data_IF_805015029283
#
_entry.id   IF_805015029283
#
_cell.length_a   1.000
_cell.length_b   1.000
_cell.length_c   1.000
_cell.angle_alpha   90.00
_cell.angle_beta   90.00
_cell.angle_gamma   90.00
#
_symmetry.space_group_name_H-M   'P 1'
#
loop_
_entity.id
_entity.type
_entity.pdbx_description
1 polymer ?
#
# COMPACT_ATOMS: atom_id res chain seq x y z
N UNK A 1 1.88 60.58 -8.27
CA UNK A 1 2.99 59.69 -7.67
C UNK A 1 2.70 58.39 -6.70
N UNK A 2 2.86 57.57 -7.55
CA UNK A 2 2.69 56.12 -6.44
C UNK A 2 3.20 56.98 -5.46
N UNK A 3 2.36 56.35 -4.44
CA UNK A 3 2.86 56.29 -3.08
C UNK A 3 4.05 55.05 -2.83
N UNK A 4 4.69 55.23 -2.86
CA UNK A 4 6.11 54.12 -2.12
C UNK A 4 5.79 54.30 -0.64
N UNK A 5 5.70 52.80 -0.13
CA UNK A 5 6.32 52.73 1.13
C UNK A 5 5.05 52.47 2.41
N UNK A 6 4.21 51.58 2.15
CA UNK A 6 3.88 50.43 3.41
C UNK A 6 4.91 49.45 3.23
N UNK A 7 6.16 49.52 4.35
CA UNK A 7 6.65 48.16 3.61
C UNK A 7 5.45 47.28 4.44
N UNK A 8 5.41 46.40 3.97
CA UNK A 8 4.25 45.13 3.65
C UNK A 8 4.56 44.66 5.34
N UNK A 9 3.81 44.62 6.04
CA UNK A 9 4.12 44.47 7.45
C UNK A 9 4.13 42.77 7.51
N UNK A 10 5.81 42.49 7.50
CA UNK A 10 6.45 41.10 7.76
C UNK A 10 5.36 39.66 8.71
N UNK A 11 4.41 39.77 8.53
CA UNK A 11 3.68 38.64 9.40
C UNK A 11 4.52 37.60 9.05
N UNK A 12 5.07 37.03 10.37
CA UNK A 12 6.18 36.04 10.74
C UNK A 12 4.42 34.67 10.78
N UNK A 13 4.78 34.12 10.05
CA UNK A 13 3.66 33.10 10.25
C UNK A 13 3.91 31.75 11.21
N UNK A 14 3.07 31.34 11.72
CA UNK A 14 3.31 30.23 13.04
C UNK A 14 3.31 29.19 12.06
N UNK A 15 3.57 27.90 13.35
CA UNK A 15 3.53 26.92 12.57
C UNK A 15 2.26 26.35 12.13
N UNK A 16 0.99 26.88 12.73
CA UNK A 16 -0.34 26.44 12.25
C UNK A 16 -0.49 26.65 10.61
N UNK A 17 -0.04 28.41 10.40
CA UNK A 17 -0.16 28.82 8.83
C UNK A 17 0.96 28.06 8.47
N UNK A 18 2.13 27.53 8.23
CA UNK A 18 2.91 26.74 7.34
C UNK A 18 2.45 25.78 7.03
N UNK A 19 1.75 25.08 8.46
CA UNK A 19 0.91 23.89 8.05
C UNK A 19 -0.35 23.33 7.33
N UNK A 20 -0.70 24.97 7.14
CA UNK A 20 -2.03 24.95 6.54
C UNK A 20 -1.69 25.39 5.08
N UNK A 21 -0.60 26.18 4.77
CA UNK A 21 0.02 26.54 3.33
C UNK A 21 0.46 25.17 2.96
N UNK A 22 1.32 24.33 3.45
CA UNK A 22 1.55 23.23 3.16
C UNK A 22 0.09 22.24 2.53
N UNK A 23 -0.63 21.93 3.68
CA UNK A 23 -1.69 21.26 3.40
C UNK A 23 -2.64 21.71 1.96
N UNK A 24 -2.68 23.25 1.99
CA UNK A 24 -3.29 23.80 0.71
C UNK A 24 -2.95 23.31 -0.79
N UNK A 25 -1.50 23.57 -0.72
CA UNK A 25 -0.20 23.03 -1.58
C UNK A 25 -0.42 21.93 -2.03
N UNK A 26 -0.36 20.81 -1.43
CA UNK A 26 -0.37 19.19 -1.39
C UNK A 26 -1.79 19.06 -1.70
N UNK A 27 -2.82 19.27 -1.07
CA UNK A 27 -4.66 19.04 -1.32
C UNK A 27 -5.31 19.49 -2.36
N UNK A 28 -4.89 20.84 -2.97
CA UNK A 28 -5.76 21.40 -3.60
C UNK A 28 -5.37 20.85 -5.19
N UNK A 29 -3.82 21.23 -5.71
CA UNK A 29 -3.03 20.91 -6.69
C UNK A 29 -2.76 21.93 -7.27
N UNK A 30 -2.90 23.43 -6.44
CA UNK A 30 -2.56 24.93 -6.65
C UNK A 30 -0.87 24.87 -7.02
N UNK A 31 -0.77 25.94 -7.27
CA UNK A 31 0.80 26.33 -7.64
C UNK A 31 1.51 27.03 -6.37
N UNK A 32 2.41 27.18 -6.55
CA UNK A 32 3.37 27.78 -5.36
C UNK A 32 3.01 29.36 -5.23
N UNK A 33 2.29 29.53 -6.97
CA UNK A 33 2.50 31.39 -6.90
C UNK A 33 1.62 31.37 -5.82
N UNK A 34 0.13 30.65 -6.57
CA UNK A 34 -1.11 31.04 -5.73
C UNK A 34 -1.12 30.76 -4.72
N UNK A 35 -0.21 29.64 -3.56
CA UNK A 35 -0.16 29.91 -2.14
C UNK A 35 0.51 30.64 -1.59
N UNK A 36 1.40 30.92 -2.36
CA UNK A 36 2.48 32.37 -2.12
C UNK A 36 1.10 33.70 -1.73
N UNK A 37 0.75 33.90 -2.39
CA UNK A 37 -0.40 35.35 -2.59
C UNK A 37 -1.24 35.07 -1.62
N UNK A 38 -1.78 33.51 -1.01
CA UNK A 38 -2.75 33.31 -0.36
C UNK A 38 -2.05 33.71 0.85
N UNK A 39 -1.02 33.80 1.07
CA UNK A 39 -0.08 33.20 2.65
C UNK A 39 0.93 34.82 2.80
N UNK A 40 0.49 35.65 1.62
CA UNK A 40 1.70 36.91 1.66
C UNK A 40 2.71 36.69 1.77
N UNK A 41 3.35 35.98 1.35
CA UNK A 41 4.86 35.08 1.54
C UNK A 41 5.50 35.03 0.13
N UNK A 42 6.64 35.08 -0.22
CA UNK A 42 7.29 34.35 -1.44
C UNK A 42 7.37 33.17 -1.51
N UNK A 43 7.34 32.51 -3.41
CA UNK A 43 7.33 31.54 -3.70
C UNK A 43 8.86 30.45 -3.02
N UNK A 44 9.63 31.34 -2.96
CA UNK A 44 10.57 30.52 -1.76
C UNK A 44 10.41 30.47 -0.70
N UNK A 45 9.84 31.17 0.14
CA UNK A 45 9.43 30.77 1.27
C UNK A 45 8.29 29.63 1.28
N UNK A 46 7.24 29.45 0.34
CA UNK A 46 6.38 28.47 0.27
C UNK A 46 7.03 26.99 -0.03
N UNK A 47 8.35 26.80 -0.84
CA UNK A 47 9.10 26.07 -1.37
C UNK A 47 9.98 25.56 -0.05
N UNK A 48 10.23 25.99 0.79
CA UNK A 48 11.05 25.69 2.18
C UNK A 48 9.79 25.27 3.21
N UNK A 49 8.95 25.74 3.03
CA UNK A 49 7.53 25.58 4.08
C UNK A 49 7.69 24.14 3.68
N UNK A 50 7.20 23.89 2.11
CA UNK A 50 6.59 22.65 1.52
C UNK A 50 7.36 21.23 2.05
N UNK A 51 8.88 22.01 2.00
CA UNK A 51 10.15 20.60 2.29
C UNK A 51 9.90 20.64 3.25
N UNK A 52 10.21 21.15 4.22
CA UNK A 52 10.22 21.26 5.86
C UNK A 52 8.58 20.41 6.07
N UNK A 53 7.46 20.16 5.90
CA UNK A 53 6.27 20.03 6.71
C UNK A 53 6.42 18.79 5.55
N UNK A 54 7.08 18.61 4.35
CA UNK A 54 6.78 17.13 3.74
C UNK A 54 7.70 16.30 4.54
N UNK A 55 8.84 16.57 5.19
CA UNK A 55 9.99 15.88 6.32
C UNK A 55 9.02 15.32 7.24
N UNK A 56 8.45 16.42 7.59
CA UNK A 56 8.07 15.70 9.00
C UNK A 56 6.33 14.89 8.93
N UNK A 57 5.94 15.36 8.36
CA UNK A 57 4.90 14.42 7.63
C UNK A 57 5.28 13.00 7.47
N UNK A 58 6.05 12.70 6.67
CA UNK A 58 6.87 12.06 5.88
C UNK A 58 7.14 11.11 7.17
N UNK A 59 7.80 11.59 7.84
CA UNK A 59 8.33 10.31 9.42
C UNK A 59 7.02 10.78 9.80
N UNK A 60 6.55 11.47 10.94
CA UNK A 60 5.36 11.20 11.65
C UNK A 60 4.28 10.32 11.38
N UNK A 61 3.74 10.13 10.00
CA UNK A 61 2.90 9.38 9.51
C UNK A 61 3.33 8.02 9.56
N UNK A 62 5.15 7.24 9.06
CA UNK A 62 5.44 6.36 8.93
C UNK A 62 5.59 5.76 10.40
N UNK A 63 5.66 6.48 11.71
CA UNK A 63 5.97 6.29 12.77
C UNK A 63 4.56 5.73 13.24
N UNK A 64 3.73 6.97 13.14
CA UNK A 64 2.16 6.40 13.40
C UNK A 64 1.59 5.29 12.65
N UNK A 65 1.73 4.76 11.85
CA UNK A 65 1.27 3.57 10.95
C UNK A 65 2.32 2.87 9.89
N UNK A 66 2.83 2.17 11.11
CA UNK A 66 4.19 1.29 11.32
C UNK A 66 3.32 -0.09 10.12
N UNK A 67 4.30 -0.84 9.32
CA UNK A 67 4.00 -2.02 8.88
C UNK A 67 3.00 -2.91 10.22
N UNK A 68 1.64 -3.54 9.92
CA UNK A 68 1.18 -4.51 10.23
C UNK A 68 1.97 -5.46 10.68
N UNK A 69 1.44 -6.19 11.88
CA UNK A 69 1.97 -7.84 12.35
C UNK A 69 1.06 -9.26 11.60
N UNK A 70 1.95 -10.21 11.62
CA UNK A 70 0.77 -11.36 10.88
C UNK A 70 -0.72 -11.01 12.06
N UNK A 71 -0.47 -11.13 13.10
CA UNK A 71 -1.53 -11.09 14.20
C UNK A 71 -2.75 -10.05 14.07
N UNK A 72 -2.10 -9.01 13.65
CA UNK A 72 -2.66 -7.56 13.41
C UNK A 72 -3.98 -7.83 11.99
N UNK A 73 -2.90 -8.06 11.49
CA UNK A 73 -3.52 -8.58 9.69
C UNK A 73 -4.79 -9.69 9.36
N UNK A 74 -4.40 -10.84 10.70
CA UNK A 74 -5.28 -11.66 10.74
C UNK A 74 -6.72 -11.75 11.61
N UNK A 75 -6.41 -10.63 12.33
CA UNK A 75 -7.51 -10.14 13.34
C UNK A 75 -8.49 -10.06 12.67
N UNK A 76 -8.39 -8.91 11.53
CA UNK A 76 -9.06 -8.13 10.70
C UNK A 76 -8.77 -8.54 9.02
N UNK A 77 -9.04 -9.65 9.01
CA UNK A 77 -8.94 -10.23 7.94
C UNK A 77 -10.44 -10.00 7.03
N UNK A 78 -10.35 -9.75 5.53
CA UNK A 78 -12.13 -9.97 4.79
C UNK A 78 -12.28 -10.44 4.55
N UNK A 79 -13.51 -10.97 4.90
CA UNK A 79 -14.21 -12.25 4.85
C UNK A 79 -14.57 -12.65 3.31
N UNK A 80 -14.71 -11.49 2.10
CA UNK A 80 -13.96 -11.62 1.02
C UNK A 80 -13.14 -12.43 -0.01
N UNK A 81 -11.42 -12.17 0.30
CA UNK A 81 -10.75 -12.69 0.19
C UNK A 81 -10.66 -14.49 0.72
N UNK A 82 -11.38 -14.76 1.22
CA UNK A 82 -11.48 -16.07 2.05
C UNK A 82 -12.91 -16.75 1.01
N UNK A 83 -13.85 -16.13 0.74
CA UNK A 83 -14.74 -16.56 -0.06
C UNK A 83 -14.45 -17.04 -1.62
N UNK A 84 -13.19 -15.91 -1.83
CA UNK A 84 -12.66 -15.91 -3.34
C UNK A 84 -12.20 -17.13 -3.21
N UNK A 85 -10.94 -17.39 -2.39
CA UNK A 85 -9.57 -18.09 -2.55
C UNK A 85 -9.53 -19.34 -1.66
N UNK A 86 -11.12 -19.76 -0.50
CA UNK A 86 -11.13 -20.21 0.23
C UNK A 86 -10.18 -20.45 1.67
N UNK A 87 -9.44 -19.49 1.93
CA UNK A 87 -8.18 -19.39 2.81
C UNK A 87 -7.70 -17.65 2.75
N UNK A 88 -7.14 -17.49 4.11
CA UNK A 88 -6.36 -16.08 4.65
C UNK A 88 -5.26 -15.97 4.41
N UNK A 89 -5.15 -16.18 3.07
CA UNK A 89 -3.65 -15.97 2.80
C UNK A 89 -3.18 -15.31 1.65
N UNK A 90 -3.67 -14.26 1.08
CA UNK A 90 -3.38 -12.90 0.67
C UNK A 90 -3.16 -11.77 1.46
N UNK A 91 -1.92 -11.61 1.26
CA UNK A 91 -1.21 -10.35 2.16
C UNK A 91 -0.88 -9.33 1.69
N UNK A 92 -1.04 -9.11 0.13
CA UNK A 92 -0.47 -7.69 -0.83
C UNK A 92 -1.05 -7.87 -1.65
N UNK A 93 -1.79 -6.68 -2.44
CA UNK A 93 -2.38 -6.25 -3.76
C UNK A 93 -1.68 -5.54 -4.12
N UNK A 94 -0.77 -5.73 -4.97
CA UNK A 94 -0.13 -5.37 -5.99
C UNK A 94 -0.45 -4.55 -6.90
N UNK A 95 -0.64 -3.33 -7.05
CA UNK A 95 -0.61 -2.44 -8.48
C UNK A 95 -0.28 -1.46 -8.17
N UNK A 96 0.70 -1.68 -9.92
CA UNK A 96 1.65 -0.28 -10.08
C UNK A 96 0.61 0.77 -10.30
N UNK A 97 0.63 2.07 -10.30
CA UNK A 97 0.20 3.32 -11.11
C UNK A 97 1.48 4.35 -11.15
N UNK A 98 1.08 4.61 -12.51
CA UNK A 98 1.48 6.01 -13.29
C UNK A 98 1.38 7.21 -12.55
N UNK A 99 1.98 8.38 -12.51
CA UNK A 99 1.55 9.89 -12.46
C UNK A 99 1.92 10.68 -13.50
N UNK A 100 1.49 11.31 -14.36
CA UNK A 100 1.90 12.07 -15.27
C UNK A 100 3.02 13.15 -14.54
N UNK A 101 4.61 13.26 -15.42
CA UNK A 101 5.84 14.30 -15.02
C UNK A 101 6.03 15.38 -16.25
N UNK A 102 6.34 16.43 -16.09
CA UNK A 102 6.94 17.61 -17.19
C UNK A 102 7.73 16.33 -17.61
N UNK A 103 7.97 16.53 -18.62
CA UNK A 103 9.06 16.89 -19.63
C UNK A 103 10.76 16.93 -19.09
N UNK A 104 11.62 16.29 -18.69
CA UNK A 104 12.70 16.55 -18.36
C UNK A 104 13.65 17.00 -19.76
N UNK A 105 14.31 18.55 -19.90
CA UNK A 105 15.50 18.61 -21.00
C UNK A 105 16.41 17.93 -21.00
N UNK A 106 16.53 16.79 -20.29
CA UNK A 106 17.75 16.35 -19.82
C UNK A 106 17.27 14.76 -20.62
N UNK A 107 18.04 14.48 -21.85
CA UNK A 107 17.97 13.38 -22.63
C UNK A 107 17.55 11.93 -21.96
N UNK A 108 18.06 12.07 -21.55
CA UNK A 108 18.39 10.62 -20.35
C UNK A 108 17.08 10.33 -19.43
N UNK A 109 17.05 11.64 -18.48
CA UNK A 109 15.81 11.34 -17.64
C UNK A 109 14.66 11.39 -18.65
N UNK A 110 14.53 12.28 -19.78
CA UNK A 110 13.02 11.81 -20.17
C UNK A 110 13.30 10.82 -20.98
N UNK A 111 13.91 10.14 -21.78
CA UNK A 111 14.04 8.84 -22.15
C UNK A 111 13.83 7.62 -20.84
N UNK A 112 14.30 7.88 -19.61
CA UNK A 112 13.65 7.01 -18.30
C UNK A 112 12.26 7.25 -18.06
N UNK A 113 11.72 8.30 -18.38
CA UNK A 113 10.73 8.39 -18.05
C UNK A 113 9.35 8.19 -18.56
N UNK A 114 10.02 8.62 -19.90
CA UNK A 114 8.60 8.34 -20.82
C UNK A 114 8.50 6.73 -20.97
N UNK A 115 7.02 6.79 -20.42
CA UNK A 115 6.04 5.34 -20.76
C UNK A 115 5.48 5.75 -21.92
N UNK A 116 6.33 4.52 -22.69
CA UNK A 116 5.15 4.47 -24.02
C UNK A 116 3.99 4.08 -23.93
N UNK A 117 3.15 3.52 -22.61
CA UNK A 117 1.75 2.39 -22.55
C UNK A 117 0.94 4.17 -22.46
N UNK A 118 1.37 5.56 -21.73
CA UNK A 118 0.89 6.43 -21.52
C UNK A 118 1.14 7.55 -22.61
N UNK A 119 2.09 7.38 -23.75
CA UNK A 119 2.70 8.40 -24.71
C UNK A 119 3.16 9.48 -23.89
N UNK A 120 3.95 9.12 -22.50
CA UNK A 120 3.88 10.70 -21.54
C UNK A 120 5.15 10.42 -21.00
N UNK A 121 6.09 11.47 -20.31
CA UNK A 121 6.82 11.47 -19.34
C UNK A 121 5.69 10.96 -18.10
N UNK A 122 6.58 10.14 -17.40
CA UNK A 122 5.33 9.59 -15.82
C UNK A 122 6.61 9.22 -14.97
N UNK A 123 5.77 9.11 -13.61
CA UNK A 123 6.58 8.64 -12.46
C UNK A 123 5.46 7.46 -12.56
N UNK A 124 6.68 5.96 -12.21
CA UNK A 124 5.64 5.09 -11.73
C UNK A 124 6.36 4.50 -10.24
N UNK A 125 4.75 4.59 -9.41
CA UNK A 125 4.89 4.01 -8.06
C UNK A 125 4.57 2.71 -7.53
N UNK A 126 5.31 2.11 -6.64
CA UNK A 126 5.43 0.74 -5.58
C UNK A 126 6.20 1.29 -4.10
N UNK A 127 7.71 2.13 -4.58
CA UNK A 127 8.55 2.98 -4.19
C UNK A 127 8.70 3.91 -4.89
N UNK A 128 8.65 4.52 -6.15
CA UNK A 128 8.90 5.64 -6.84
C UNK A 128 9.98 5.89 -7.72
N UNK A 129 9.80 5.30 -8.98
CA UNK A 129 10.83 5.00 -9.98
C UNK A 129 10.78 5.29 -11.49
N UNK A 130 11.50 5.74 -12.10
CA UNK A 130 11.29 6.09 -13.44
C UNK A 130 10.29 5.62 -14.52
N UNK A 131 9.44 6.02 -15.05
CA UNK A 131 7.97 5.77 -15.26
C UNK A 131 8.32 4.17 -16.34
N UNK A 132 9.65 4.17 -17.16
CA UNK A 132 10.43 3.15 -18.19
C UNK A 132 10.24 1.95 -17.22
N UNK A 133 10.82 1.67 -16.14
CA UNK A 133 11.09 0.70 -15.34
C UNK A 133 9.83 -0.36 -15.84
N UNK A 134 10.48 -1.76 -16.27
CA UNK A 134 9.23 -2.66 -16.39
C UNK A 134 8.69 -3.46 -14.58
N UNK A 135 7.50 -3.45 -14.77
CA UNK A 135 6.76 -4.40 -13.11
C UNK A 135 7.92 -5.12 -12.62
N UNK A 136 8.51 -6.18 -13.06
CA UNK A 136 9.19 -7.35 -12.79
C UNK A 136 10.48 -6.47 -12.23
N UNK A 137 11.28 -5.64 -12.91
CA UNK A 137 12.69 -5.23 -12.60
C UNK A 137 12.24 -4.05 -11.39
N UNK A 138 10.85 -3.44 -11.21
CA UNK A 138 10.31 -2.58 -10.52
C UNK A 138 10.76 -3.35 -9.00
N UNK A 139 9.49 -4.37 -9.31
CA UNK A 139 9.63 -5.72 -7.82
C UNK A 139 10.41 -6.00 -7.28
N UNK A 140 11.85 -6.58 -8.35
CA UNK A 140 12.88 -7.03 -7.81
C UNK A 140 13.86 -5.82 -6.77
N UNK A 141 14.02 -4.56 -7.69
CA UNK A 141 14.63 -3.50 -6.93
C UNK A 141 13.75 -3.02 -5.17
N UNK A 142 12.72 -3.38 -5.71
CA UNK A 142 11.99 -2.68 -4.25
C UNK A 142 11.75 -3.75 -2.96
N UNK A 143 12.35 -5.03 -3.59
CA UNK A 143 11.88 -6.16 -2.70
C UNK A 143 10.93 -6.64 -1.58
N UNK A 144 10.11 -5.58 -2.57
CA UNK A 144 8.39 -5.69 -2.38
C UNK A 144 7.58 -6.95 -1.68
N UNK A 145 7.81 -8.32 -2.12
CA UNK A 145 7.30 -9.38 -1.90
C UNK A 145 8.04 -10.13 -0.86
N UNK A 146 9.29 -9.83 0.20
CA UNK A 146 9.85 -10.13 1.52
C UNK A 146 8.07 -9.62 2.00
N UNK A 147 7.95 -8.28 2.32
CA UNK A 147 6.32 -8.15 2.94
C UNK A 147 5.42 -9.35 3.42
N UNK A 148 5.60 -10.21 2.28
CA UNK A 148 4.67 -10.80 2.41
C UNK A 148 5.03 -12.89 3.16
N UNK A 149 4.89 -12.73 4.07
CA UNK A 149 5.44 -13.88 4.96
C UNK A 149 5.32 -15.21 3.69
N UNK A 150 6.37 -16.35 4.09
CA UNK A 150 6.60 -17.07 3.55
C UNK A 150 5.02 -18.24 3.18
N UNK A 151 4.61 -18.67 1.96
CA UNK A 151 3.87 -19.41 1.50
C UNK A 151 2.20 -18.61 1.12
N UNK A 152 2.64 -17.08 1.65
CA UNK A 152 1.82 -16.23 1.50
C UNK A 152 1.31 -15.57 0.18
N UNK A 153 0.54 -15.14 -0.20
CA UNK A 153 -0.01 -14.97 -1.60
C UNK A 153 -0.08 -13.26 -2.07
N UNK A 154 0.51 -12.97 -3.11
CA UNK A 154 0.83 -11.57 -3.77
C UNK A 154 -0.56 -11.60 -5.01
N UNK A 155 -1.90 -10.36 -4.66
CA UNK A 155 -2.57 -10.47 -6.02
C UNK A 155 -1.80 -9.45 -6.73
N UNK A 156 -1.60 -9.66 -8.07
CA UNK A 156 -1.37 -8.51 -9.18
C UNK A 156 -2.26 -8.66 -10.24
N UNK A 157 -1.76 -7.34 -11.11
CA UNK A 157 -2.75 -7.21 -12.34
C UNK A 157 -2.16 -8.80 -13.05
N UNK A 158 -3.34 -8.14 -14.44
CA UNK A 158 -2.85 -9.53 -15.85
C UNK A 158 -1.37 -8.92 -16.18
N UNK A 159 -0.97 -8.22 -16.07
CA UNK A 159 0.18 -7.46 -16.68
C UNK A 159 1.21 -7.99 -16.40
N UNK A 160 1.52 -7.77 -15.18
CA UNK A 160 2.56 -8.18 -13.60
C UNK A 160 2.89 -9.42 -13.52
N UNK A 161 4.07 -9.88 -14.64
CA UNK A 161 4.53 -11.24 -14.94
C UNK A 161 5.97 -11.33 -13.95
N UNK A 162 5.66 -11.79 -12.34
CA UNK A 162 6.50 -11.30 -10.77
C UNK A 162 6.55 -12.78 -10.66
N UNK A 163 5.80 -13.72 -11.69
CA UNK A 163 5.75 -15.36 -10.68
C UNK A 163 7.60 -15.71 -9.91
N UNK A 164 8.19 -15.43 -11.12
CA UNK A 164 9.59 -15.90 -10.46
C UNK A 164 10.22 -15.48 -9.76
N UNK A 165 9.99 -14.30 -9.37
CA UNK A 165 10.34 -13.23 -8.70
C UNK A 165 9.33 -13.72 -7.21
N UNK A 166 8.39 -13.74 -7.04
CA UNK A 166 7.46 -14.69 -6.26
C UNK A 166 8.18 -15.75 -5.43
N UNK A 167 8.44 -17.01 -6.60
CA UNK A 167 8.95 -18.12 -6.12
C UNK A 167 10.28 -18.03 -5.25
N UNK A 168 11.11 -17.31 -5.62
CA UNK A 168 12.29 -17.06 -4.90
C UNK A 168 11.84 -16.88 -3.62
N UNK A 169 11.43 -15.84 -3.20
CA UNK A 169 10.85 -15.38 -2.21
C UNK A 169 9.90 -15.98 -1.17
N UNK A 170 9.50 -17.19 -1.62
CA UNK A 170 8.51 -18.49 -0.87
C UNK A 170 7.16 -17.47 -0.92
N UNK A 171 6.52 -17.14 -2.19
CA UNK A 171 5.53 -15.95 -2.04
C UNK A 171 4.91 -16.13 -3.33
N UNK A 172 3.36 -16.99 -3.27
CA UNK A 172 2.53 -17.11 -4.53
C UNK A 172 2.15 -15.89 -5.26
N UNK A 173 2.30 -16.08 -6.45
CA UNK A 173 1.53 -14.98 -7.37
C UNK A 173 0.27 -15.43 -7.77
N UNK A 174 -0.83 -14.93 -7.38
CA UNK A 174 -1.98 -14.93 -7.96
C UNK A 174 -2.43 -13.85 -9.15
N UNK A 175 -2.65 -14.33 -9.93
CA UNK A 175 -2.38 -12.90 -11.42
C UNK A 175 -3.79 -13.49 -12.21
N UNK A 176 -4.95 -12.79 -12.65
CA UNK A 176 -5.92 -13.48 -13.54
C UNK A 176 -5.35 -14.34 -14.77
N UNK A 177 -5.96 -15.57 -15.47
CA UNK A 177 -5.15 -16.02 -16.43
C UNK A 177 -5.30 -15.16 -17.72
N UNK A 178 -3.88 -15.10 -18.49
CA UNK A 178 -4.26 -14.70 -19.98
C UNK A 178 -4.96 -15.50 -20.69
N UNK A 179 -5.61 -15.38 -21.94
CA UNK A 179 -6.53 -15.98 -23.43
C UNK A 179 -4.99 -16.53 -23.38
N UNK A 180 -4.89 -18.00 -23.93
CA UNK A 180 -4.17 -18.37 -24.67
C UNK A 180 -3.76 -17.89 -26.18
N UNK A 181 -3.08 -17.72 -26.79
CA UNK A 181 -2.71 -17.57 -28.62
C UNK A 181 -3.83 -18.48 -29.03
N UNK A 182 -5.23 -18.34 -30.17
CA UNK A 182 -5.89 -19.44 -30.47
C UNK A 182 -6.91 -20.00 -29.97
N UNK A 183 -7.08 -19.43 -28.28
CA UNK A 183 -8.72 -19.87 -27.95
C UNK A 183 -9.23 -18.75 -27.94
N UNK A 184 -10.76 -19.56 -28.61
CA UNK A 184 -11.77 -18.40 -28.82
C UNK A 184 -12.37 -17.70 -27.37
N UNK A 185 -12.60 -18.77 -25.86
CA UNK A 185 -13.13 -18.26 -24.78
C UNK A 185 -11.65 -18.38 -23.71
N UNK A 186 -11.96 -18.08 -22.27
CA UNK A 186 -11.12 -19.08 -21.57
C UNK A 186 -12.49 -20.31 -21.10
N UNK A 187 -11.88 -20.97 -20.47
CA UNK A 187 -12.23 -22.00 -19.51
C UNK A 187 -13.64 -21.45 -18.33
N UNK A 188 -14.56 -22.05 -18.07
CA UNK A 188 -15.07 -21.66 -17.19
C UNK A 188 -14.66 -21.77 -15.47
N UNK A 189 -13.68 -22.46 -15.45
CA UNK A 189 -12.80 -22.42 -14.19
C UNK A 189 -12.24 -21.08 -13.95
N UNK A 190 -11.56 -20.82 -15.28
CA UNK A 190 -10.23 -19.78 -15.72
C UNK A 190 -11.28 -18.18 -15.46
N UNK A 191 -12.09 -18.67 -16.28
CA UNK A 191 -13.05 -17.41 -16.16
C UNK A 191 -13.42 -16.86 -14.12
N UNK A 192 -14.47 -17.96 -13.89
CA UNK A 192 -14.03 -17.81 -12.71
C UNK A 192 -13.11 -17.47 -11.55
N UNK A 193 -12.09 -17.48 -11.65
CA UNK A 193 -10.96 -17.57 -11.20
C UNK A 193 -10.45 -15.94 -11.38
N UNK A 194 -10.34 -15.80 -13.06
CA UNK A 194 -10.30 -14.13 -13.22
C UNK A 194 -11.13 -13.08 -12.60
N UNK A 195 -12.71 -13.72 -12.38
CA UNK A 195 -13.77 -13.11 -11.75
C UNK A 195 -13.29 -12.74 -10.05
N UNK A 196 -12.64 -13.81 -9.49
CA UNK A 196 -12.21 -13.85 -8.37
C UNK A 196 -11.00 -12.80 -8.25
N UNK A 197 -9.84 -12.92 -8.74
CA UNK A 197 -8.91 -12.01 -8.56
C UNK A 197 -9.47 -10.35 -9.07
N UNK A 198 -10.11 -10.29 -9.94
CA UNK A 198 -10.74 -9.03 -10.40
C UNK A 198 -11.29 -8.25 -9.58
N UNK A 199 -12.64 -8.82 -8.83
CA UNK A 199 -13.35 -8.54 -7.72
C UNK A 199 -12.73 -8.47 -6.37
N UNK A 200 -11.41 -9.15 -5.99
CA UNK A 200 -10.87 -8.45 -4.98
C UNK A 200 -9.56 -7.09 -5.24
N UNK A 201 -9.35 -7.05 -6.27
CA UNK A 201 -8.70 -6.00 -6.48
C UNK A 201 -9.15 -4.85 -6.81
N UNK A 202 -10.17 -4.40 -6.66
CA UNK A 202 -11.07 -3.27 -7.06
C UNK A 202 -10.85 -2.35 -5.71
N UNK A 203 -10.55 -3.51 -4.66
CA UNK A 203 -10.14 -2.18 -3.41
C UNK A 203 -8.46 -1.89 -3.73
N UNK A 204 -7.82 -2.37 -4.38
CA UNK A 204 -6.79 -1.83 -4.28
C UNK A 204 -7.07 -0.51 -5.20
N UNK A 205 -7.21 -0.93 -6.27
CA UNK A 205 -7.69 0.30 -7.38
C UNK A 205 -8.51 1.42 -7.16
N UNK A 206 -9.73 0.93 -6.31
CA UNK A 206 -10.50 2.23 -5.25
C UNK A 206 -9.09 2.85 -4.40
N UNK A 207 -8.79 2.54 -3.73
CA UNK A 207 -7.37 2.99 -2.71
C UNK A 207 -6.28 3.85 -3.69
N UNK A 208 -5.99 3.64 -4.89
CA UNK A 208 -5.27 4.20 -6.01
C UNK A 208 -5.82 5.45 -6.17
N UNK A 209 -7.28 5.20 -6.66
CA UNK A 209 -8.37 6.49 -6.96
C UNK A 209 -8.86 7.31 -6.01
N UNK A 210 -8.62 6.94 -4.60
CA UNK A 210 -9.08 7.50 -3.62
C UNK A 210 -7.42 8.93 -3.17
N UNK A 211 -6.50 8.21 -3.21
CA UNK A 211 -5.17 9.00 -3.19
C UNK A 211 -5.04 10.10 -3.98
N UNK A 212 -5.33 9.91 -5.12
CA UNK A 212 -6.00 10.49 -6.62
C UNK A 212 -6.20 11.76 -6.32
N UNK A 213 -7.71 11.07 -5.48
CA UNK A 213 -8.91 12.42 -5.35
C UNK A 213 -8.48 13.06 -4.24
N UNK A 214 -7.78 12.91 -3.59
CA UNK A 214 -7.43 13.76 -1.71
C UNK A 214 -5.84 14.42 -2.03
N UNK A 215 -4.96 14.16 -2.98
CA UNK A 215 -3.76 14.52 -3.49
C UNK A 215 -4.19 14.90 -4.70
N UNK A 216 -4.53 16.09 -5.14
CA UNK A 216 -5.00 16.85 -5.83
C UNK A 216 -3.58 16.92 -6.80
N UNK A 217 -2.72 17.48 -6.48
CA UNK A 217 -0.95 17.82 -6.81
C UNK A 217 -0.81 16.45 -7.24
N UNK A 218 -1.29 15.12 -7.30
CA UNK A 218 -1.43 14.08 -8.18
C UNK A 218 -1.53 13.73 -9.72
N UNK A 219 -2.55 14.49 -9.32
CA UNK A 219 -3.24 14.37 -10.85
C UNK A 219 -2.87 15.76 -11.93
N UNK A 220 -1.88 17.05 -11.64
CA UNK A 220 -1.34 17.79 -12.21
C UNK A 220 -0.16 16.72 -12.80
N UNK A 221 0.46 17.39 -13.18
CA UNK A 221 1.89 17.16 -14.28
C UNK A 221 2.95 17.74 -13.40
N UNK A 222 3.43 16.97 -12.67
CA UNK A 222 4.61 17.03 -11.33
C UNK A 222 5.78 17.20 -12.06
N UNK A 223 6.32 18.78 -11.57
CA UNK A 223 7.73 19.28 -12.01
C UNK A 223 8.77 18.56 -11.98
N UNK A 224 9.59 18.16 -12.84
CA UNK A 224 11.17 17.88 -12.76
C UNK A 224 11.80 18.15 -11.13
N UNK A 225 11.36 19.73 -10.88
CA UNK A 225 12.62 19.73 -9.75
C UNK A 225 12.01 18.85 -8.39
N UNK A 226 10.58 18.18 -8.51
CA UNK A 226 9.59 17.62 -7.35
C UNK A 226 10.44 16.14 -7.96
N UNK A 227 11.34 15.82 -8.78
CA UNK A 227 11.17 13.94 -8.15
C UNK A 227 11.94 13.74 -7.29
N UNK A 228 12.95 14.13 -6.32
CA UNK A 228 13.72 14.14 -5.42
C UNK A 228 12.73 13.57 -4.25
N UNK A 229 11.21 14.18 -4.06
CA UNK A 229 10.68 14.06 -2.60
C UNK A 229 9.46 13.64 -3.56
N UNK A 230 9.04 13.02 -4.44
CA UNK A 230 7.85 12.44 -5.05
C UNK A 230 7.25 11.09 -4.31
N UNK A 231 8.80 10.35 -4.16
CA UNK A 231 8.25 9.44 -3.30
C UNK A 231 7.33 9.87 -1.90
N UNK A 232 7.63 10.94 -0.96
CA UNK A 232 7.40 11.15 0.02
C UNK A 232 6.06 11.69 0.01
N UNK A 233 5.36 12.32 -1.33
CA UNK A 233 4.59 12.68 -1.74
C UNK A 233 3.42 11.73 -1.16
N UNK A 234 3.57 10.58 -2.05
CA UNK A 234 3.04 9.91 -2.33
C UNK A 234 2.69 8.93 -1.39
N UNK A 235 3.61 8.70 -0.63
CA UNK A 235 3.52 7.91 0.41
C UNK A 235 2.62 8.62 1.85
N UNK A 236 3.03 9.66 2.05
CA UNK A 236 1.88 10.23 2.79
C UNK A 236 0.57 10.49 2.16
N UNK A 237 0.71 10.53 0.93
CA UNK A 237 -0.71 10.50 0.47
C UNK A 237 -1.68 9.09 0.85
N UNK A 238 -0.79 8.12 0.78
CA UNK A 238 -1.03 6.40 0.81
C UNK A 238 -1.63 6.35 2.63
N UNK A 239 -0.76 7.21 3.44
CA UNK A 239 -0.91 7.11 4.67
C UNK A 239 -1.97 7.86 5.41
N UNK A 240 -2.37 8.80 4.97
CA UNK A 240 -3.36 9.66 4.96
C UNK A 240 -4.81 9.13 4.32
N UNK A 241 -4.83 7.97 3.97
CA UNK A 241 -6.29 7.09 4.11
C UNK A 241 -6.39 6.23 5.16
N UNK A 242 -5.29 6.04 6.01
CA UNK A 242 -5.36 5.28 6.99
C UNK A 242 -6.43 6.36 8.08
N UNK A 243 -6.52 7.20 8.27
CA UNK A 243 -7.42 8.46 8.61
C UNK A 243 -9.18 8.48 8.18
N UNK A 244 -8.92 7.15 6.81
CA UNK A 244 -10.88 7.33 6.03
C UNK A 244 -11.39 5.72 6.99
N UNK A 245 -12.50 5.87 6.69
CA UNK A 245 -13.28 4.70 7.67
C UNK A 245 -12.71 3.30 6.43
N UNK A 246 -12.72 2.38 7.25
CA UNK A 246 -12.30 0.89 6.48
C UNK A 246 -13.05 0.82 5.00
N UNK A 247 -12.29 0.25 3.89
CA UNK A 247 -13.21 0.25 2.44
C UNK A 247 -13.44 -1.39 3.14
N UNK A 248 -14.89 -1.70 3.29
CA UNK A 248 -15.30 -3.06 3.39
C UNK A 248 -16.32 -2.77 2.00
N UNK A 249 -16.11 -3.50 0.82
CA UNK A 249 -17.17 -3.72 -0.27
C UNK A 249 -18.52 -4.57 0.32
N UNK A 250 -19.36 -4.18 1.02
CA UNK A 250 -20.52 -4.80 1.80
C UNK A 250 -21.45 -3.79 2.14
N UNK A 251 -21.97 -3.08 1.33
CA UNK A 251 -23.04 -2.25 1.42
C UNK A 251 -23.59 -2.61 0.48
N UNK A 252 -24.31 -3.29 0.62
CA UNK A 252 -26.21 -3.31 -0.01
C UNK A 252 -26.41 -1.37 -0.11
N UNK A 253 -27.56 -0.86 -0.23
CA UNK A 253 -27.88 0.54 -0.60
C UNK A 253 -28.47 0.37 1.08
N UNK A 254 -27.79 1.70 1.87
CA UNK A 254 -27.78 1.67 2.81
C UNK A 254 -28.91 1.73 3.48
N UNK A 255 -29.17 0.37 4.12
CA UNK A 255 -30.49 0.44 5.08
C UNK A 255 -30.58 1.33 5.76
N UNK A 256 -31.73 2.34 6.06
CA UNK A 256 -31.32 3.48 7.05
C UNK A 256 -31.32 3.49 8.68
N UNK A 257 -30.48 2.22 9.46
CA UNK A 257 -30.35 1.74 10.31
C UNK A 257 -28.45 2.19 10.25
N UNK A 258 -28.12 3.50 10.22
CA UNK A 258 -26.35 3.33 10.57
C UNK A 258 -26.61 3.78 12.16
N UNK A 259 -25.77 2.37 12.65
CA UNK A 259 -25.88 2.53 14.59
C UNK A 259 -25.06 4.61 14.59
N UNK A 260 -25.45 4.95 15.70
CA UNK A 260 -24.69 5.86 16.39
C UNK A 260 -23.77 6.26 16.54
N UNK A 261 -23.23 4.82 16.37
CA UNK A 261 -22.02 4.11 16.81
C UNK A 261 -21.31 4.64 15.21
N UNK A 262 -20.09 5.92 14.82
CA UNK A 262 -19.55 5.92 14.38
C UNK A 262 -18.52 5.02 13.40
N UNK A 263 -18.20 4.85 12.02
CA UNK A 263 -17.33 3.53 11.37
C UNK A 263 -16.33 3.81 11.91
N UNK A 264 -15.37 2.77 12.48
CA UNK A 264 -13.81 2.97 12.72
C UNK A 264 -13.08 3.33 11.42
N UNK A 265 -12.23 4.03 11.49
CA UNK A 265 -11.07 4.09 10.38
C UNK A 265 -10.11 2.86 10.23
N UNK A 266 -9.46 3.08 8.82
CA UNK A 266 -8.62 1.87 8.77
C UNK A 266 -7.79 2.00 9.94
N UNK A 267 -7.46 2.91 10.28
CA UNK A 267 -6.30 2.78 11.32
C UNK A 267 -6.56 2.38 12.75
N UNK A 268 -7.81 2.62 12.93
CA UNK A 268 -8.43 1.78 14.36
C UNK A 268 -8.83 0.40 14.33
N UNK A 269 -9.07 -0.03 13.03
CA UNK A 269 -9.63 -1.57 12.36
C UNK A 269 -7.79 -2.20 12.60
N UNK A 270 -7.49 -1.73 11.60
CA UNK A 270 -5.57 -2.07 11.38
C UNK A 270 -4.28 -2.31 12.63
N UNK A 271 -4.68 -1.05 13.23
CA UNK A 271 -3.69 -1.32 14.82
C UNK A 271 -4.45 -1.36 16.05
N UNK A 272 -4.93 -1.01 15.89
CA UNK A 272 -6.22 -0.50 17.73
C UNK A 272 -7.24 -1.33 18.03
N UNK A 273 -7.26 -2.51 17.23
CA UNK A 273 -8.54 -3.33 16.85
C UNK A 273 -9.60 -3.27 17.00
N UNK A 274 -9.82 -2.49 16.67
CA UNK A 274 -11.51 -2.05 16.13
C UNK A 274 -12.29 -2.96 15.08
N UNK A 275 -13.09 -3.62 15.64
CA UNK A 275 -14.39 -4.67 14.52
C UNK A 275 -14.79 -3.69 13.17
N UNK A 276 -15.17 -4.23 12.37
CA UNK A 276 -16.05 -3.45 10.89
C UNK A 276 -16.64 -4.57 10.62
N UNK A 277 -17.94 -4.16 9.74
CA UNK A 277 -18.61 -5.38 9.04
C UNK A 277 -18.01 -5.61 8.13
N UNK A 278 -18.01 -7.22 7.56
CA UNK A 278 -17.18 -7.51 6.60
C UNK A 278 -15.62 -8.29 6.72
N UNK A 279 -15.13 -7.45 7.98
CA UNK A 279 -13.66 -8.34 8.82
C UNK A 279 -14.14 -9.16 9.29
N UNK A 280 -13.16 -10.70 9.69
CA UNK A 280 -13.14 -11.28 10.52
C UNK A 280 -12.04 -11.76 11.25
N UNK A 281 -11.99 -12.07 12.70
CA UNK A 281 -10.58 -13.01 13.42
C UNK A 281 -10.60 -14.38 12.91
N UNK A 282 -9.51 -14.42 12.09
CA UNK A 282 -8.95 -15.74 11.31
C UNK A 282 -7.97 -16.63 12.24
N UNK A 283 -7.78 -15.81 13.29
CA UNK A 283 -6.46 -16.26 13.78
C UNK A 283 -6.84 -17.82 14.63
N UNK A 284 -8.26 -17.85 15.10
CA UNK A 284 -8.89 -18.96 15.36
C UNK A 284 -8.77 -20.14 14.51
N UNK A 285 -8.66 -20.05 13.42
CA UNK A 285 -9.05 -21.28 12.16
C UNK A 285 -7.44 -21.35 11.27
N UNK A 286 -6.10 -22.04 12.21
CA UNK A 286 -5.06 -22.00 11.78
C UNK A 286 -4.71 -22.52 10.12
N UNK A 287 -5.61 -23.77 10.42
CA UNK A 287 -6.20 -23.84 8.85
C UNK A 287 -6.28 -22.66 7.41
N UNK A 288 -6.79 -21.91 7.93
CA UNK A 288 -7.31 -20.70 6.92
C UNK A 288 -5.91 -19.88 6.33
N UNK A 289 -4.94 -19.67 7.24
CA UNK A 289 -3.83 -19.01 7.20
C UNK A 289 -2.45 -19.80 7.37
N UNK A 290 -2.74 -20.73 8.12
CA UNK A 290 -0.77 -21.42 8.64
C UNK A 290 -0.70 -22.21 7.59
N UNK A 291 0.81 -22.40 7.19
CA UNK A 291 1.73 -23.81 6.76
C UNK A 291 1.35 -24.59 7.26
N UNK A 292 1.54 -25.87 6.83
CA UNK A 292 1.28 -27.43 7.22
C UNK A 292 1.83 -27.65 8.52
N UNK A 293 3.23 -27.32 8.47
CA UNK A 293 4.02 -26.81 9.85
C UNK A 293 3.50 -26.40 11.12
N UNK A 294 2.69 -25.11 10.62
CA UNK A 294 2.11 -24.38 11.63
C UNK A 294 1.22 -24.95 12.16
N UNK A 295 0.24 -25.53 11.15
CA UNK A 295 -1.43 -26.28 11.73
C UNK A 295 -0.62 -27.72 12.53
N UNK A 296 0.25 -28.48 12.27
CA UNK A 296 0.93 -29.28 13.05
C UNK A 296 1.08 -28.52 14.77
N UNK A 297 2.28 -27.62 14.69
CA UNK A 297 2.38 -26.87 15.87
C UNK A 297 1.55 -26.63 16.63
N UNK A 298 0.29 -25.80 15.94
CA UNK A 298 -0.76 -25.54 16.83
C UNK A 298 -1.35 -27.15 17.28
N UNK A 299 -1.66 -28.19 16.50
CA UNK A 299 -2.14 -29.43 16.98
C UNK A 299 -1.49 -30.16 18.19
N UNK A 300 -0.61 -29.92 17.81
CA UNK A 300 1.01 -30.43 19.46
C UNK A 300 0.89 -29.43 20.12
N UNK A 301 0.94 -27.82 20.18
CA UNK A 301 0.24 -26.53 21.84
C UNK A 301 -1.04 -27.30 21.94
N UNK A 302 -2.12 -27.47 21.09
CA UNK A 302 -3.50 -27.68 21.81
C UNK A 302 -3.81 -28.86 22.58
N UNK A 303 -2.59 -29.73 22.09
CA UNK A 303 -3.15 -30.89 23.23
C UNK A 303 -1.83 -31.13 24.83
N UNK A 304 -0.85 -30.23 24.68
CA UNK A 304 -0.22 -29.85 25.71
C UNK A 304 -0.99 -29.64 27.14
N UNK A 305 -0.62 -30.44 28.32
CA UNK A 305 -1.48 -30.09 29.57
C UNK A 305 -1.49 -28.56 30.23
N UNK A 306 0.12 -27.95 29.71
CA UNK A 306 0.45 -26.45 30.12
C UNK A 306 -0.60 -25.53 29.08
N UNK A 307 -1.06 -25.83 28.59
CA UNK A 307 -2.04 -25.27 27.30
C UNK A 307 -3.60 -24.98 27.64
N UNK A 308 -4.02 -26.09 28.58
CA UNK A 308 -5.32 -26.49 29.29
C UNK A 308 -5.89 -25.44 29.31
N UNK A 309 -7.25 -25.07 28.79
CA UNK A 309 -8.31 -23.81 28.83
C UNK A 309 -7.91 -22.53 28.06
N UNK A 310 -6.49 -22.48 27.32
CA UNK A 310 -6.06 -21.46 26.01
C UNK A 310 -7.63 -21.65 24.87
N UNK A 311 -7.75 -20.49 24.48
CA UNK A 311 -8.32 -20.93 22.97
C UNK A 311 -7.46 -20.84 22.08
N UNK A 312 -7.89 -21.18 21.04
CA UNK A 312 -7.58 -21.46 19.52
C UNK A 312 -6.64 -20.17 18.99
N UNK A 313 -7.22 -18.71 19.42
CA UNK A 313 -6.84 -17.78 19.35
C UNK A 313 -5.37 -17.78 19.94
N UNK A 314 -5.11 -18.23 21.34
CA UNK A 314 -3.88 -17.97 22.03
C UNK A 314 -2.77 -18.77 21.51
N UNK A 315 -3.51 -20.17 21.12
CA UNK A 315 -2.33 -21.17 20.84
C UNK A 315 -1.54 -20.84 19.51
N UNK A 316 -2.95 -19.76 18.61
CA UNK A 316 -2.39 -19.30 17.13
C UNK A 316 -1.38 -18.28 17.41
N UNK A 317 -1.52 -17.30 18.38
CA UNK A 317 -0.50 -16.27 18.65
C UNK A 317 1.29 -16.99 19.64
N UNK A 318 0.63 -17.86 20.06
CA UNK A 318 1.95 -18.77 20.32
C UNK A 318 2.92 -19.16 19.24
N UNK A 319 2.04 -20.06 17.86
CA UNK A 319 2.63 -20.68 17.00
C UNK A 319 3.23 -19.07 15.56
N UNK A 320 2.33 -18.06 15.69
CA UNK A 320 3.00 -16.38 15.20
C UNK A 320 4.42 -16.09 15.52
N UNK A 321 3.99 -16.56 16.96
CA UNK A 321 5.34 -15.80 17.89
C UNK A 321 6.44 -16.60 17.31
N UNK A 322 6.66 -17.88 16.91
CA UNK A 322 7.52 -18.81 16.31
C UNK A 322 7.71 -18.47 15.50
N UNK A 323 7.79 -17.77 14.66
CA UNK A 323 8.09 -16.76 12.75
C UNK A 323 8.38 -18.26 12.12
N UNK A 324 7.58 -19.15 11.90
CA UNK A 324 7.82 -20.60 11.20
C UNK A 324 7.69 -19.71 9.78
N UNK A 325 7.14 -18.66 8.90
CA UNK A 325 7.50 -17.79 7.96
C UNK A 325 9.03 -17.67 7.37
N UNK A 326 9.32 -17.20 8.72
CA UNK A 326 11.08 -16.53 8.79
C UNK A 326 11.94 -17.79 8.48
N UNK A 327 11.41 -18.95 9.31
CA UNK A 327 12.28 -20.26 9.32
C UNK A 327 12.38 -20.66 7.93
N UNK A 328 11.08 -20.86 7.27
CA UNK A 328 10.64 -21.65 5.98
C UNK A 328 11.49 -20.75 4.95
N UNK A 329 11.56 -19.04 4.86
CA UNK A 329 12.50 -18.76 4.09
C UNK A 329 13.97 -18.58 3.99
N UNK A 330 14.57 -18.71 5.61
CA UNK A 330 15.76 -18.85 5.74
C UNK A 330 16.04 -20.55 4.84
N UNK A 331 15.35 -21.15 5.19
CA UNK A 331 15.55 -22.48 4.39
C UNK A 331 15.55 -22.70 3.17
N UNK A 332 14.47 -21.55 2.29
CA UNK A 332 14.44 -21.57 0.74
C UNK A 332 16.07 -21.22 0.58
N UNK A 333 16.52 -20.06 1.36
CA UNK A 333 17.40 -19.25 0.60
C UNK A 333 18.68 -20.02 0.77
N UNK A 334 18.74 -20.89 2.17
CA UNK A 334 20.02 -21.80 1.95
C UNK A 334 19.85 -22.62 1.01
N UNK A 335 19.15 -23.38 0.54
CA UNK A 335 18.86 -24.76 0.13
C UNK A 335 18.76 -24.58 -2.18
N UNK A 336 18.26 -23.33 -2.22
CA UNK A 336 17.57 -22.84 -3.33
C UNK A 336 18.60 -21.66 -4.21
N UNK A 337 19.32 -20.50 -2.91
CA UNK A 337 19.92 -19.74 -3.79
C UNK A 337 21.46 -19.51 -2.83
N UNK A 338 21.50 -20.95 -2.00
CA UNK A 338 23.17 -20.71 -1.40
C UNK A 338 23.87 -19.64 -0.64
N UNK A 339 22.32 -19.10 -0.01
CA UNK A 339 23.53 -18.06 0.73
C UNK A 339 22.20 -18.11 1.87
N UNK A 340 22.43 -17.25 2.94
CA UNK A 340 21.76 -16.85 4.12
C UNK A 340 20.78 -15.38 3.61
N UNK A 341 19.76 -16.37 4.27
CA UNK A 341 18.82 -14.80 3.71
C UNK A 341 19.06 -13.61 5.08
N UNK A 342 19.52 -12.35 4.53
CA UNK A 342 19.95 -11.15 5.04
C UNK A 342 19.45 -10.75 5.86
N UNK A 343 17.59 -11.27 5.97
CA UNK A 343 16.62 -10.38 6.71
C UNK A 343 16.05 -9.32 5.40
N UNK A 344 16.91 -8.65 4.65
CA UNK A 344 16.93 -7.05 3.78
C UNK A 344 16.43 -6.27 4.80
N UNK A 345 16.36 -4.94 4.47
CA UNK A 345 15.79 -3.95 5.17
C UNK A 345 14.27 -4.34 5.55
N UNK A 346 13.70 -4.92 6.18
CA UNK A 346 12.63 -4.86 6.68
C UNK A 346 12.34 -4.89 7.85
#
# INVERSE_FOLDING_TARGET
KINAGKARQKYELTWKDEFLAFSVYRRAGVTQDFVASLFGISQSQIHYIDRAWLQVMDTALQEMFPRPTRSQMLRNYPTRFIEADGHARCWLLLDAFEIFTQQSSNVNLSSATHSSYKGHSTAKFLDGYPGKISDDKFTEKSSILRQVPFGGTSKVDKGFIVDNLGAHEGVLIDRPAKRKKGQIQQSTVDVSQTQKIGNTRIIVENVNGELKLHMRCLNALIPCIQFGIISKVVRIGYLLQNFKCAIVQDHGPPTGEESEEGKPCRAEVRWYGASSTGLVDVRGNVRLWGLDCEIKRHAELSEMEEHEGKTAIEISEMVITERWDLKKRKQLYNEVHHREYDGGDL
#
